data_IF_393705957528
#
_entry.id   IF_393705957528
#
_cell.length_a   1.000
_cell.length_b   1.000
_cell.length_c   1.000
_cell.angle_alpha   90.00
_cell.angle_beta   90.00
_cell.angle_gamma   90.00
#
_symmetry.space_group_name_H-M   'P 1'
#
loop_
_entity.id
_entity.type
_entity.pdbx_description
1 polymer ?
#
# COMPACT_ATOMS: atom_id res chain seq x y z
N UNK A 1 -5.43 11.41 2.24
CA UNK A 1 -5.83 11.27 3.49
C UNK A 1 -5.06 12.41 4.33
N UNK A 2 -5.33 12.57 5.32
CA UNK A 2 -4.83 13.64 6.46
C UNK A 2 -4.04 12.65 7.51
N UNK A 3 -2.92 12.60 7.55
CA UNK A 3 -2.32 12.09 8.61
C UNK A 3 -2.05 12.61 10.24
N UNK A 4 -2.66 12.55 10.97
CA UNK A 4 -2.36 13.27 12.71
C UNK A 4 -0.85 13.64 12.83
N UNK A 5 -0.11 12.72 12.35
CA UNK A 5 1.09 12.85 12.66
C UNK A 5 2.26 12.80 11.41
N UNK A 6 3.15 13.50 11.37
CA UNK A 6 4.22 12.98 10.14
C UNK A 6 4.54 12.66 10.20
N UNK A 7 5.13 12.08 10.68
CA UNK A 7 5.93 10.86 10.72
C UNK A 7 5.36 9.66 10.74
N UNK A 8 3.58 9.22 10.96
CA UNK A 8 2.91 8.42 10.44
C UNK A 8 3.18 8.11 8.59
N UNK A 9 2.39 9.61 8.11
CA UNK A 9 2.72 10.11 6.70
C UNK A 9 3.61 9.34 6.09
N UNK A 10 4.87 9.68 7.01
CA UNK A 10 6.69 8.82 6.20
C UNK A 10 6.49 7.88 6.18
N UNK A 11 5.97 6.88 7.73
CA UNK A 11 6.10 5.59 7.76
C UNK A 11 5.38 4.77 6.56
N UNK A 12 3.86 5.02 6.62
CA UNK A 12 2.74 5.08 5.57
C UNK A 12 3.59 5.03 3.86
N UNK A 13 4.28 6.05 3.49
CA UNK A 13 5.02 6.23 2.34
C UNK A 13 6.33 5.43 2.37
N UNK A 14 6.93 4.93 3.08
CA UNK A 14 7.74 4.00 3.22
C UNK A 14 7.32 2.42 2.99
N UNK A 15 6.16 1.96 3.60
CA UNK A 15 5.78 0.74 3.69
C UNK A 15 4.64 0.42 2.12
N UNK A 16 4.37 2.01 1.74
CA UNK A 16 3.79 1.78 0.48
C UNK A 16 5.03 1.53 -0.56
N UNK A 17 6.35 2.04 -0.83
CA UNK A 17 7.39 1.50 -1.49
C UNK A 17 7.26 0.39 -1.41
N UNK A 18 7.81 -0.10 -0.55
CA UNK A 18 8.48 -1.54 -0.22
C UNK A 18 8.41 -2.02 1.22
N UNK A 19 8.33 -3.76 0.81
CA UNK A 19 8.21 -4.27 2.41
C UNK A 19 9.52 -3.92 3.14
N UNK A 20 8.83 -3.71 4.76
CA UNK A 20 10.33 -3.17 5.55
C UNK A 20 9.93 -3.83 6.68
N UNK A 21 11.26 -4.55 7.52
CA UNK A 21 10.92 -5.07 8.92
C UNK A 21 10.77 -3.98 10.05
N UNK A 22 10.58 -4.63 10.84
CA UNK A 22 10.40 -3.50 12.24
C UNK A 22 11.34 -2.70 12.35
N UNK A 23 12.99 -3.51 12.49
CA UNK A 23 13.47 -2.91 12.36
C UNK A 23 14.39 -1.62 11.59
N UNK A 24 14.10 -2.08 10.55
CA UNK A 24 14.55 -1.19 9.40
C UNK A 24 13.62 0.08 9.76
N UNK A 25 12.95 0.06 9.55
CA UNK A 25 11.44 1.34 9.72
C UNK A 25 12.16 1.79 11.31
N UNK A 26 12.62 1.13 12.20
CA UNK A 26 12.89 1.86 13.86
C UNK A 26 13.98 3.10 13.12
N UNK A 27 15.71 2.37 12.12
CA UNK A 27 16.42 2.94 11.86
C UNK A 27 16.41 4.23 10.55
N UNK A 28 15.06 3.94 10.21
CA UNK A 28 15.11 4.99 8.88
C UNK A 28 14.11 6.20 9.71
N UNK A 29 13.48 5.84 10.93
CA UNK A 29 12.70 7.26 11.17
C UNK A 29 13.51 7.28 12.39
N UNK A 30 14.73 7.07 12.75
CA UNK A 30 15.19 7.05 14.25
C UNK A 30 14.44 6.87 15.38
N UNK A 31 13.70 6.23 15.22
CA UNK A 31 12.55 5.74 16.57
C UNK A 31 13.12 4.13 16.91
N UNK A 32 12.52 4.22 18.26
CA UNK A 32 12.38 2.17 18.87
C UNK A 32 12.00 1.90 18.01
N UNK A 33 11.92 0.32 18.18
CA UNK A 33 11.07 -0.40 17.54
C UNK A 33 9.58 -0.70 17.94
N UNK A 34 9.83 -0.64 19.71
CA UNK A 34 8.28 0.05 20.21
C UNK A 34 7.94 1.09 20.05
N UNK A 35 8.02 1.97 19.18
CA UNK A 35 7.59 3.53 18.73
C UNK A 35 6.90 2.90 17.42
N UNK A 36 7.32 2.30 16.41
CA UNK A 36 7.07 1.62 15.48
C UNK A 36 5.71 0.62 15.54
N UNK A 37 5.64 0.09 16.60
CA UNK A 37 4.64 -0.84 17.04
C UNK A 37 3.28 -0.12 17.31
N UNK A 38 3.93 0.94 18.07
CA UNK A 38 2.79 2.32 18.35
C UNK A 38 2.31 3.32 17.01
N UNK A 39 3.06 3.35 16.16
CA UNK A 39 2.24 4.05 15.42
C UNK A 39 2.06 2.98 13.58
N UNK A 40 2.66 2.11 13.88
CA UNK A 40 2.00 0.88 13.16
C UNK A 40 0.21 0.66 13.62
N UNK A 41 -0.26 0.82 14.92
CA UNK A 41 -1.31 0.25 15.57
C UNK A 41 -2.39 1.64 15.46
N UNK A 42 -1.55 2.50 15.56
CA UNK A 42 -2.23 4.25 14.92
C UNK A 42 -2.90 4.27 13.72
N UNK A 43 -1.58 3.47 12.96
CA UNK A 43 -2.06 3.58 11.07
C UNK A 43 -3.11 2.65 10.69
N UNK A 44 -2.91 1.36 11.22
CA UNK A 44 -4.07 0.41 11.42
C UNK A 44 -5.15 0.45 11.47
N UNK A 45 -5.47 1.10 13.34
CA UNK A 45 -6.78 1.92 13.10
C UNK A 45 -7.31 3.57 12.29
N UNK A 46 -6.46 3.84 11.53
CA UNK A 46 -6.84 4.63 10.66
C UNK A 46 -7.26 3.79 8.76
N UNK A 47 -6.84 2.68 8.79
CA UNK A 47 -6.87 1.75 7.75
C UNK A 47 -8.17 1.21 7.75
N UNK A 48 -7.97 0.87 8.99
CA UNK A 48 -9.07 -0.02 9.11
C UNK A 48 -10.83 0.42 9.14
N UNK A 49 -10.85 2.01 8.59
CA UNK A 49 -11.85 2.34 8.44
C UNK A 49 -11.81 2.71 6.41
N UNK A 50 -10.75 2.19 5.98
CA UNK A 50 -10.92 2.49 4.49
C UNK A 50 -10.69 0.22 4.25
N UNK A 51 -10.60 -0.43 5.23
CA UNK A 51 -11.02 -2.20 5.22
C UNK A 51 -9.29 -2.51 4.90
N UNK A 52 -8.37 -1.47 4.98
CA UNK A 52 -7.09 -2.20 4.65
C UNK A 52 -6.31 -2.19 6.61
N UNK A 53 -5.13 -2.92 6.20
CA UNK A 53 -3.97 -2.94 7.48
C UNK A 53 -2.75 -3.60 6.89
N UNK A 54 -2.20 -3.36 8.12
CA UNK A 54 -0.91 -3.68 7.99
C UNK A 54 -0.65 -4.93 8.66
N UNK A 55 -0.62 -5.87 8.14
CA UNK A 55 -0.12 -7.14 8.72
C UNK A 55 1.77 -7.29 8.66
N UNK A 56 1.76 -8.25 9.83
CA UNK A 56 3.79 -8.53 9.99
C UNK A 56 3.78 -9.76 9.26
N UNK A 57 4.32 -10.13 8.44
CA UNK A 57 4.70 -11.54 7.54
C UNK A 57 6.28 -11.99 8.28
N UNK A 58 6.67 -12.69 9.02
CA UNK A 58 7.65 -13.14 9.63
C UNK A 58 8.70 -13.81 8.46
N UNK A 59 9.66 -12.68 8.29
CA UNK A 59 10.91 -13.00 7.39
C UNK A 59 10.58 -11.83 6.52
N UNK A 60 9.65 -10.95 6.05
CA UNK A 60 9.35 -10.21 4.89
C UNK A 60 9.21 -8.46 5.55
N UNK A 61 8.64 -8.46 6.89
CA UNK A 61 8.30 -7.19 7.39
C UNK A 61 6.84 -7.06 6.78
N UNK A 62 6.76 -5.74 6.98
CA UNK A 62 5.25 -5.36 6.95
C UNK A 62 4.31 -5.35 5.77
N UNK A 63 3.74 -5.96 5.33
CA UNK A 63 2.90 -5.92 4.57
C UNK A 63 1.65 -5.11 4.28
N UNK A 64 0.90 -4.48 3.43
CA UNK A 64 -0.56 -4.26 3.36
C UNK A 64 -1.40 -4.91 3.19
N UNK A 65 -2.57 -5.32 3.66
CA UNK A 65 -3.67 -6.65 3.64
C UNK A 65 -4.36 -5.64 3.48
N UNK A 66 -5.45 -5.78 1.87
CA UNK A 66 -6.79 -5.23 1.93
C UNK A 66 -7.92 -6.13 2.03
N UNK A 67 -8.48 -5.67 3.01
CA UNK A 67 -9.69 -7.11 3.20
C UNK A 67 -10.81 -6.54 2.57
N UNK A 68 -11.26 -5.10 1.62
CA UNK A 68 -12.05 -4.56 1.06
C UNK A 68 -11.66 -3.69 0.18
N UNK A 69 -11.90 -4.51 -0.86
CA UNK A 69 -11.23 -4.12 -2.18
C UNK A 69 -11.99 -2.43 -2.66
N UNK A 70 -13.31 -2.65 -2.11
CA UNK A 70 -14.22 -1.91 -2.29
C UNK A 70 -13.93 -0.36 -1.99
N UNK A 71 -13.71 -0.45 -0.62
CA UNK A 71 -13.19 0.25 0.18
C UNK A 71 -12.08 1.10 0.23
N UNK A 72 -11.08 0.65 -0.77
CA UNK A 72 -9.49 0.88 -0.74
C UNK A 72 -9.55 1.44 -2.16
N UNK A 73 -10.77 1.07 -3.18
CA UNK A 73 -10.71 1.63 -4.74
C UNK A 73 -11.54 3.24 -4.11
N UNK A 74 -11.90 3.48 -3.42
CA UNK A 74 -12.31 4.65 -3.17
C UNK A 74 -11.18 5.99 -2.76
N UNK A 75 -10.64 5.12 -1.95
CA UNK A 75 -9.41 5.69 -1.14
C UNK A 75 -8.11 5.82 -1.95
N UNK A 76 -7.88 5.16 -3.38
CA UNK A 76 -6.79 5.14 -4.81
C UNK A 76 -7.74 6.17 -5.32
N UNK A 77 -8.79 6.02 -5.75
CA UNK A 77 -9.55 7.03 -6.44
C UNK A 77 -9.58 8.58 -6.32
N UNK A 78 -9.26 9.05 -4.74
CA UNK A 78 -9.13 10.34 -4.85
C UNK A 78 -7.21 10.86 -4.68
N UNK A 79 -6.42 10.08 -4.91
CA UNK A 79 -5.30 9.66 -5.55
C UNK A 79 -4.94 10.18 -7.02
N UNK A 80 -4.70 11.24 -7.38
CA UNK A 80 -4.33 11.16 -9.21
C UNK A 80 -3.71 9.90 -9.80
N UNK A 81 -4.35 8.60 -10.17
CA UNK A 81 -4.29 7.22 -10.69
C UNK A 81 -3.52 7.72 -12.29
N UNK A 82 -2.22 7.71 -11.65
CA UNK A 82 -1.37 7.68 -13.13
C UNK A 82 -1.25 5.91 -12.93
N UNK A 83 -1.87 5.17 -13.40
CA UNK A 83 -1.88 4.05 -14.11
C UNK A 83 -2.35 2.69 -13.32
N UNK A 84 -3.55 2.60 -13.21
CA UNK A 84 -4.80 1.48 -13.12
C UNK A 84 -4.58 0.49 -14.76
N UNK A 85 -3.65 -0.39 -15.24
CA UNK A 85 -3.86 -0.96 -16.06
C UNK A 85 -4.08 -2.54 -15.80
N UNK A 86 -5.47 -2.52 -15.88
CA UNK A 86 -5.79 -3.73 -16.16
C UNK A 86 -5.67 -4.67 -17.83
N UNK A 87 -4.65 -5.09 -18.09
CA UNK A 87 -4.46 -5.41 -19.19
C UNK A 87 -3.92 -7.00 -19.17
N UNK A 88 -4.91 -7.87 -18.38
CA UNK A 88 -5.03 -9.46 -18.59
C UNK A 88 -6.63 -9.06 -18.57
N UNK A 89 -7.53 -9.87 -19.72
CA UNK A 89 -6.77 -10.48 -20.93
C UNK A 89 -8.18 -10.62 -21.76
N UNK A 90 -8.29 -10.32 -23.25
CA UNK A 90 -8.87 -10.91 -23.99
C UNK A 90 -8.60 -10.59 -25.51
N UNK A 91 -8.37 -12.13 -25.97
CA UNK A 91 -7.93 -12.72 -27.41
C UNK A 91 -9.10 -12.31 -28.25
N UNK A 92 -8.98 -11.03 -29.11
CA UNK A 92 -9.55 -10.95 -31.06
C UNK A 92 -8.94 -11.10 -32.28
N UNK A 93 -8.60 -12.34 -32.42
CA UNK A 93 -8.00 -12.43 -33.47
C UNK A 93 -8.31 -11.40 -34.79
N UNK A 94 -7.56 -10.90 -35.60
CA UNK A 94 -7.65 -11.34 -37.30
C UNK A 94 -5.91 -10.64 -37.46
N UNK A 95 -4.82 -11.62 -37.86
CA UNK A 95 -4.17 -10.85 -38.67
C UNK A 95 -4.66 -10.98 -40.20
N UNK A 96 -4.99 -9.23 -40.34
CA UNK A 96 -5.51 -9.19 -41.75
C UNK A 96 -4.49 -8.26 -42.30
N UNK A 97 -3.59 -9.33 -43.07
CA UNK A 97 -2.03 -8.72 -43.86
C UNK A 97 -3.03 -8.50 -44.95
N UNK A 98 -3.48 -7.20 -45.48
CA UNK A 98 -3.80 -6.99 -46.82
C UNK A 98 -2.41 -6.52 -47.60
N UNK A 99 -1.99 -7.17 -48.26
CA UNK A 99 -0.97 -6.36 -49.34
C UNK A 99 -1.11 -6.98 -50.67
N UNK A 100 -1.34 -5.67 -51.47
CA UNK A 100 -1.36 -5.65 -52.77
C UNK A 100 -0.43 -5.52 -53.36
#
# INVERSE_FOLDING_TARGET
>A
MRFPNQRLAQLFTLLRNETLPQDELAQRLSVSTRTVRADITALNTLLAQYGAQFILNRGSGYQLKIDNPTSFRALEETAPKAQHVPRTAQIASRFCWCVS
#
